data_IF_329916861405
#
_entry.id   IF_329916861405
#
_cell.length_a   1.000
_cell.length_b   1.000
_cell.length_c   1.000
_cell.angle_alpha   90.00
_cell.angle_beta   90.00
_cell.angle_gamma   90.00
#
_symmetry.space_group_name_H-M   'P 1'
#
loop_
_entity.id
_entity.type
_entity.pdbx_description
1 polymer ?
#
# COMPACT_ATOMS: atom_id res chain seq x y z
N UNK A 1 54.09 -50.58 -2.45
CA UNK A 1 52.28 -50.25 -3.00
C UNK A 1 50.94 -50.14 -2.56
N UNK A 2 50.62 -48.99 -1.92
CA UNK A 2 49.59 -48.47 -1.20
C UNK A 2 48.49 -47.89 -1.95
N UNK A 3 47.58 -48.11 -2.19
CA UNK A 3 46.78 -47.68 -2.94
C UNK A 3 45.82 -46.82 -2.41
N UNK A 4 45.74 -45.59 -2.77
CA UNK A 4 45.39 -44.37 -2.90
C UNK A 4 43.76 -44.77 -3.10
N UNK A 5 42.87 -44.74 -2.17
CA UNK A 5 41.62 -44.65 -2.52
C UNK A 5 40.59 -43.07 -2.90
N UNK A 6 40.95 -42.58 -3.82
CA UNK A 6 39.95 -41.48 -4.12
C UNK A 6 38.62 -41.26 -4.44
N UNK A 7 37.75 -41.94 -3.19
CA UNK A 7 36.29 -42.10 -3.59
C UNK A 7 35.07 -41.46 -2.91
N UNK A 8 35.32 -40.37 -1.48
CA UNK A 8 34.07 -39.77 -1.05
C UNK A 8 33.79 -38.11 -1.60
N UNK A 9 34.76 -37.78 -2.03
CA UNK A 9 34.46 -36.06 -2.45
C UNK A 9 33.23 -36.00 -3.79
N UNK A 10 33.34 -36.95 -4.71
CA UNK A 10 32.58 -36.36 -5.78
C UNK A 10 31.19 -36.77 -5.27
N UNK A 11 30.50 -37.83 -4.02
CA UNK A 11 29.37 -37.99 -3.60
C UNK A 11 28.86 -36.85 -2.85
N UNK A 12 29.38 -35.99 -2.21
CA UNK A 12 29.64 -34.66 -1.39
C UNK A 12 28.85 -33.18 -2.32
N UNK A 13 29.47 -33.56 -3.49
CA UNK A 13 29.28 -32.35 -4.56
C UNK A 13 27.60 -32.55 -5.33
N UNK A 14 27.26 -34.47 -5.47
CA UNK A 14 26.17 -34.26 -5.59
C UNK A 14 24.79 -33.89 -4.95
N UNK A 15 25.45 -34.49 -3.11
CA UNK A 15 23.88 -34.06 -2.68
C UNK A 15 23.86 -32.33 -2.56
N UNK A 16 25.32 -31.88 -2.48
CA UNK A 16 24.92 -30.13 -1.94
C UNK A 16 24.17 -29.65 -3.80
N UNK A 17 24.68 -29.87 -4.57
CA UNK A 17 23.80 -29.48 -5.86
C UNK A 17 22.16 -30.19 -6.04
N UNK A 18 21.96 -30.88 -5.29
CA UNK A 18 20.75 -31.15 -5.48
C UNK A 18 19.84 -30.76 -4.63
N UNK A 19 20.25 -30.22 -3.19
CA UNK A 19 20.07 -29.65 -2.24
C UNK A 19 19.86 -28.27 -2.58
N UNK A 20 20.21 -27.95 -3.40
CA UNK A 20 20.36 -26.34 -3.67
C UNK A 20 19.73 -26.40 -4.82
N UNK A 21 19.06 -27.15 -6.01
CA UNK A 21 18.30 -27.23 -6.76
C UNK A 21 17.02 -27.49 -5.97
N UNK A 22 16.78 -28.19 -5.07
CA UNK A 22 15.35 -28.69 -3.75
C UNK A 22 14.68 -27.30 -3.29
N UNK A 23 16.15 -26.31 -2.80
CA UNK A 23 15.52 -25.25 -2.05
C UNK A 23 15.33 -24.26 -3.18
N UNK A 24 15.65 -24.17 -4.28
CA UNK A 24 14.89 -23.25 -5.54
C UNK A 24 13.46 -23.20 -5.99
N UNK A 25 13.03 -24.36 -5.62
CA UNK A 25 11.54 -25.25 -6.17
C UNK A 25 10.36 -24.74 -5.21
N UNK A 26 10.93 -24.00 -4.12
CA UNK A 26 10.07 -23.69 -2.52
C UNK A 26 10.22 -22.24 -2.79
N UNK A 27 9.92 -21.33 -3.90
CA UNK A 27 10.13 -20.04 -3.80
C UNK A 27 8.37 -20.70 -3.24
N UNK A 28 7.98 -19.54 -2.05
CA UNK A 28 6.86 -19.28 -1.53
C UNK A 28 6.07 -18.43 -2.68
N UNK A 29 4.76 -19.07 -3.19
CA UNK A 29 3.81 -18.04 -4.75
C UNK A 29 4.05 -16.43 -3.49
N UNK A 30 4.89 -15.54 -4.16
CA UNK A 30 4.75 -14.23 -3.58
C UNK A 30 3.98 -13.63 -3.55
N UNK A 31 3.96 -13.30 -2.05
CA UNK A 31 2.76 -12.75 -0.88
C UNK A 31 2.35 -11.81 -1.93
N UNK A 32 1.03 -11.61 -2.50
CA UNK A 32 -0.11 -10.97 -2.68
C UNK A 32 -0.18 -9.70 -1.82
N UNK A 33 0.59 -8.65 -2.74
CA UNK A 33 0.89 -7.38 -2.02
C UNK A 33 -0.97 -6.71 -2.22
N UNK A 34 -1.19 -5.82 -0.80
CA UNK A 34 -2.56 -5.51 -0.67
C UNK A 34 -3.01 -4.28 -1.71
N UNK A 35 -1.69 -3.51 -2.24
CA UNK A 35 -2.13 -3.08 -3.41
C UNK A 35 -2.10 -2.99 -4.88
N UNK A 36 -2.22 -4.38 -5.12
CA UNK A 36 -1.84 -4.56 -6.20
C UNK A 36 -3.62 -5.76 -6.85
N UNK A 37 -3.99 -5.66 -5.85
CA UNK A 37 -5.99 -5.72 -6.03
C UNK A 37 -6.61 -4.49 -5.66
N UNK A 38 -6.22 -3.81 -4.92
CA UNK A 38 -6.93 -2.65 -4.48
C UNK A 38 -6.71 -1.61 -5.76
N UNK A 39 -5.42 -1.52 -6.62
CA UNK A 39 -5.24 -0.91 -7.66
C UNK A 39 -6.28 -1.45 -8.58
N UNK A 40 -6.57 -2.44 -9.22
CA UNK A 40 -7.37 -2.74 -9.68
C UNK A 40 -8.70 -2.79 -9.78
N UNK A 41 -9.51 -1.87 -8.39
CA UNK A 41 -10.76 -1.48 -8.02
C UNK A 41 -10.76 -0.43 -8.73
N UNK A 42 -9.97 0.38 -8.77
CA UNK A 42 -10.58 1.99 -9.79
C UNK A 42 -10.96 1.80 -10.70
N UNK A 43 -11.43 0.76 -10.77
CA UNK A 43 -12.70 0.18 -12.22
C UNK A 43 -13.66 0.36 -12.03
N UNK A 44 -14.26 0.14 -10.67
CA UNK A 44 -15.55 0.20 -10.12
C UNK A 44 -16.03 0.66 -8.86
N UNK A 45 -16.04 1.96 -8.98
CA UNK A 45 -17.26 2.35 -8.47
C UNK A 45 -18.61 1.66 -9.05
N UNK A 46 -19.46 1.58 -7.89
CA UNK A 46 -20.37 1.15 -8.05
C UNK A 46 -21.58 2.46 -8.66
N UNK A 47 -21.70 2.22 -9.94
CA UNK A 47 -22.63 3.26 -10.52
C UNK A 47 -23.93 2.57 -9.91
N UNK A 48 -25.09 3.26 -9.40
CA UNK A 48 -26.46 3.03 -8.98
C UNK A 48 -26.95 2.66 -9.99
N UNK A 49 -26.74 1.03 -10.25
CA UNK A 49 -27.63 0.31 -10.93
C UNK A 49 -28.76 0.35 -10.70
N UNK A 50 -29.70 0.33 -11.56
CA UNK A 50 -31.24 0.36 -10.85
C UNK A 50 -31.78 -1.24 -11.30
N UNK A 51 -30.95 -2.27 -11.38
CA UNK A 51 -31.36 -3.44 -11.68
C UNK A 51 -31.06 -4.41 -10.34
N UNK A 52 -32.11 -5.55 -10.50
CA UNK A 52 -32.21 -6.41 -9.42
C UNK A 52 -30.94 -7.47 -10.07
N UNK A 53 -29.77 -7.23 -9.43
CA UNK A 53 -28.85 -7.93 -9.31
C UNK A 53 -28.27 -8.08 -7.64
N UNK A 54 -28.53 -9.08 -6.92
CA UNK A 54 -28.11 -8.74 -5.80
C UNK A 54 -26.45 -8.18 -5.05
N UNK A 55 -26.89 -7.19 -4.82
CA UNK A 55 -25.17 -6.86 -4.56
C UNK A 55 -24.34 -7.59 -4.19
N UNK A 56 -22.83 -7.93 -4.25
CA UNK A 56 -22.25 -8.93 -3.78
C UNK A 56 -22.40 -8.00 -1.77
N UNK A 57 -22.06 -9.28 -0.92
CA UNK A 57 -22.42 -8.68 0.34
C UNK A 57 -20.84 -7.73 0.59
N UNK A 58 -21.06 -6.68 1.30
CA UNK A 58 -19.41 -5.78 1.78
C UNK A 58 -18.23 -7.09 1.83
N UNK A 59 -18.53 -7.98 2.92
CA UNK A 59 -17.38 -9.00 3.18
C UNK A 59 -17.10 -9.78 2.07
N UNK A 60 -18.14 -10.26 1.04
CA UNK A 60 -17.80 -11.15 -0.25
C UNK A 60 -16.86 -10.26 -0.67
N UNK A 61 -16.80 -8.86 -0.79
CA UNK A 61 -16.37 -7.76 -2.19
C UNK A 61 -14.81 -7.52 -1.01
N UNK A 62 -15.00 -7.21 0.26
CA UNK A 62 -12.96 -6.97 0.52
C UNK A 62 -12.85 -8.60 0.36
N UNK A 63 -13.49 -9.98 0.63
CA UNK A 63 -12.64 -10.79 0.83
C UNK A 63 -12.05 -11.27 -0.66
N UNK A 64 -12.66 -11.11 -1.48
CA UNK A 64 -12.22 -10.88 -2.80
C UNK A 64 -10.94 -10.07 -3.30
N UNK A 65 -10.77 -9.38 -2.19
CA UNK A 65 -8.98 -8.48 -2.24
C UNK A 65 -8.10 -9.39 -2.07
N UNK A 66 -7.21 -9.90 -2.76
CA UNK A 66 -6.34 -10.65 -1.98
C UNK A 66 -5.21 -9.42 -1.90
N UNK A 67 -4.23 -10.21 -0.61
CA UNK A 67 -3.64 -9.43 0.00
C UNK A 67 -3.49 -8.92 0.88
N UNK A 68 -4.87 -8.13 1.37
CA UNK A 68 -5.18 -7.60 2.68
C UNK A 68 -5.04 -8.45 3.86
N UNK A 69 -4.41 -7.48 4.73
CA UNK A 69 -4.47 -7.94 5.62
C UNK A 69 -5.48 -8.21 7.12
N UNK A 70 -6.08 -9.18 7.72
CA UNK A 70 -7.15 -8.97 8.58
C UNK A 70 -7.92 -7.41 9.17
N UNK A 71 -7.01 -7.07 9.50
CA UNK A 71 -7.39 -5.52 9.57
C UNK A 71 -7.70 -4.84 8.99
N UNK A 72 -7.32 -4.79 7.49
CA UNK A 72 -7.57 -3.93 6.55
C UNK A 72 -8.93 -4.71 6.13
N UNK A 73 -9.16 -5.73 6.24
CA UNK A 73 -10.45 -6.45 5.45
C UNK A 73 -11.44 -5.80 6.63
N UNK A 74 -11.39 -5.66 7.47
CA UNK A 74 -12.26 -5.33 8.53
C UNK A 74 -12.25 -3.75 8.34
N UNK A 75 -11.72 -2.69 8.15
CA UNK A 75 -11.72 -1.53 7.49
C UNK A 75 -12.54 -0.94 6.52
N UNK A 76 -12.05 -2.19 5.65
CA UNK A 76 -12.83 -2.16 3.52
C UNK A 76 -14.30 -2.71 4.38
N UNK A 77 -14.46 -3.83 5.06
CA UNK A 77 -15.84 -3.91 5.68
C UNK A 77 -17.05 -2.52 5.64
N UNK A 78 -16.34 -1.85 6.72
CA UNK A 78 -16.91 -0.75 7.30
C UNK A 78 -16.68 0.44 6.29
N UNK A 79 -15.97 0.80 5.17
CA UNK A 79 -15.63 1.92 4.33
C UNK A 79 -15.56 1.25 2.75
N UNK A 80 -16.39 0.74 2.43
CA UNK A 80 -16.53 -0.16 1.24
C UNK A 80 -16.54 0.49 -0.19
N UNK A 81 -17.53 2.48 0.30
CA UNK A 81 -17.52 3.49 -0.48
C UNK A 81 -15.77 4.20 -0.47
N UNK A 82 -14.77 4.10 0.23
CA UNK A 82 -13.46 4.13 0.00
C UNK A 82 -12.58 3.80 -0.88
N UNK A 83 -12.60 2.44 -0.61
CA UNK A 83 -11.64 1.65 -1.60
C UNK A 83 -11.59 1.62 -2.91
N UNK A 84 -12.82 2.34 -4.47
CA UNK A 84 -12.32 2.45 -5.14
C UNK A 84 -11.26 3.44 -5.68
N UNK A 85 -11.55 4.79 -4.28
CA UNK A 85 -10.91 5.52 -4.26
C UNK A 85 -9.43 5.65 -3.90
N UNK A 86 -9.27 4.47 -2.52
CA UNK A 86 -7.90 3.78 -2.44
C UNK A 86 -6.73 3.53 -3.38
N UNK A 87 -8.09 2.19 -4.43
CA UNK A 87 -7.11 1.79 -5.34
C UNK A 87 -7.24 3.27 -6.67
N UNK A 88 -7.64 4.11 -6.58
CA UNK A 88 -7.30 5.28 -7.50
C UNK A 88 -5.98 6.10 -6.96
N UNK A 89 -5.98 5.93 -5.96
CA UNK A 89 -4.93 6.76 -5.15
C UNK A 89 -3.35 5.83 -5.29
N UNK A 90 -3.64 4.40 -5.16
CA UNK A 90 -2.59 3.18 -5.34
C UNK A 90 -1.90 3.48 -6.41
N UNK A 91 -3.10 3.49 -7.50
CA UNK A 91 -2.89 3.31 -9.18
C UNK A 91 -1.84 4.64 -9.37
N UNK A 92 -2.22 5.58 -9.21
CA UNK A 92 -1.63 7.24 -9.15
C UNK A 92 -0.57 7.24 -8.48
N UNK A 93 0.24 6.47 -7.69
CA UNK A 93 0.91 6.77 -6.71
C UNK A 93 2.22 5.27 -7.51
N UNK A 94 1.80 4.35 -8.12
CA UNK A 94 2.60 3.46 -9.01
C UNK A 94 3.09 4.38 -9.92
N UNK A 95 2.34 4.81 -11.11
CA UNK A 95 2.33 5.73 -12.11
C UNK A 95 3.66 6.80 -12.00
N UNK A 96 3.45 7.69 -10.74
CA UNK A 96 4.02 8.71 -10.47
C UNK A 96 5.65 8.26 -10.20
N UNK A 97 5.53 7.04 -9.05
CA UNK A 97 6.78 6.35 -8.92
C UNK A 97 7.74 6.05 -10.07
N UNK A 98 6.83 5.61 -11.37
CA UNK A 98 7.55 5.08 -12.14
C UNK A 98 8.03 6.30 -13.39
N UNK A 99 7.17 7.41 -13.44
CA UNK A 99 7.53 8.65 -13.82
C UNK A 99 8.71 9.08 -13.31
N UNK A 100 9.12 9.34 -11.81
CA UNK A 100 9.98 9.71 -11.07
C UNK A 100 11.71 8.78 -10.95
N UNK A 101 11.20 7.76 -11.21
CA UNK A 101 12.42 6.60 -11.65
C UNK A 101 12.87 5.97 -12.82
N UNK A 102 12.51 6.89 -13.85
CA UNK A 102 11.88 6.38 -15.50
C UNK A 102 13.47 5.91 -16.04
N UNK A 103 14.26 6.73 -15.48
CA UNK A 103 15.19 6.64 -15.93
C UNK A 103 16.67 5.99 -14.90
N UNK A 104 16.40 5.57 -14.12
CA UNK A 104 16.92 4.36 -13.24
C UNK A 104 16.90 3.03 -12.85
N UNK A 105 17.96 2.30 -12.40
CA UNK A 105 18.21 1.34 -12.73
C UNK A 105 16.88 0.26 -12.30
N UNK A 106 16.09 1.00 -11.26
CA UNK A 106 15.04 0.48 -10.53
C UNK A 106 14.09 1.47 -11.12
N UNK A 107 13.09 1.08 -11.34
CA UNK A 107 12.33 2.02 -12.38
C UNK A 107 10.94 2.22 -12.11
N UNK A 108 10.57 1.44 -10.71
CA UNK A 108 9.00 1.17 -9.93
C UNK A 108 8.22 0.13 -10.60
N UNK A 109 8.39 -0.33 -12.19
CA UNK A 109 7.61 -1.10 -12.46
C UNK A 109 8.27 -2.97 -12.50
N UNK A 110 6.84 -3.78 -12.29
CA UNK A 110 7.12 -4.93 -12.03
C UNK A 110 6.70 -5.76 -13.57
N UNK A 111 8.49 -6.24 -14.67
CA UNK A 111 8.07 -7.00 -15.90
C UNK A 111 6.38 -8.21 -15.57
N UNK A 112 6.22 -9.01 -14.82
CA UNK A 112 5.41 -9.56 -14.90
C UNK A 112 4.03 -9.22 -14.97
N UNK A 113 3.10 -8.21 -14.40
CA UNK A 113 2.78 -8.43 -13.88
C UNK A 113 1.90 -6.47 -14.54
N UNK A 114 2.80 -5.73 -15.04
CA UNK A 114 2.11 -4.32 -15.54
C UNK A 114 1.64 -3.22 -14.68
N UNK A 115 2.04 -3.88 -13.58
CA UNK A 115 1.09 -2.82 -12.47
C UNK A 115 1.57 -2.71 -10.74
N UNK A 116 2.28 -3.83 -10.68
CA UNK A 116 2.75 -3.74 -9.23
C UNK A 116 4.26 -3.79 -8.80
N UNK A 117 4.21 -3.22 -7.58
CA UNK A 117 5.65 -2.77 -6.98
C UNK A 117 5.94 -3.97 -6.71
N UNK A 118 7.11 -4.52 -7.09
CA UNK A 118 7.75 -6.01 -6.80
C UNK A 118 7.91 -6.58 -5.45
N UNK A 119 8.63 -7.13 -4.98
CA UNK A 119 8.94 -7.32 -3.70
C UNK A 119 9.84 -6.18 -2.57
N UNK A 120 9.22 -5.04 -3.37
CA UNK A 120 10.69 -4.02 -2.64
C UNK A 120 10.30 -3.98 -0.68
N UNK A 121 8.47 -4.10 -0.67
CA UNK A 121 8.67 -4.25 0.35
C UNK A 121 8.52 -5.13 1.75
N UNK A 122 9.28 -6.44 1.00
CA UNK A 122 10.11 -7.31 1.37
C UNK A 122 11.07 -7.11 1.84
N UNK A 123 11.25 -5.96 0.88
CA UNK A 123 13.39 -5.44 1.56
C UNK A 123 13.26 -4.19 2.50
N UNK A 124 14.42 -4.08 3.49
CA UNK A 124 14.42 -2.38 4.04
C UNK A 124 15.19 -1.92 3.32
N UNK A 125 14.85 -1.50 2.20
CA UNK A 125 15.51 -0.63 0.71
C UNK A 125 15.18 1.08 0.78
N UNK A 126 15.66 2.10 0.85
CA UNK A 126 15.08 3.09 0.03
C UNK A 126 14.31 3.17 -0.83
N UNK A 127 14.37 2.35 -1.90
CA UNK A 127 13.22 2.35 -2.58
C UNK A 127 11.53 1.48 -2.25
N UNK A 128 12.11 0.86 -1.15
CA UNK A 128 10.74 0.81 -0.66
C UNK A 128 10.50 1.76 0.33
N UNK A 129 11.38 2.17 1.37
CA UNK A 129 11.19 3.31 1.73
C UNK A 129 10.01 4.36 0.77
N UNK A 130 10.47 5.05 -0.06
CA UNK A 130 9.99 5.86 -1.17
C UNK A 130 8.93 5.20 -1.33
N UNK A 131 8.17 3.82 -1.85
CA UNK A 131 7.01 3.79 -2.10
C UNK A 131 6.14 3.45 -1.29
N UNK A 132 6.41 3.21 0.11
CA UNK A 132 5.51 3.42 1.30
C UNK A 132 4.98 4.66 1.53
N UNK A 133 6.04 5.84 1.44
CA UNK A 133 5.91 7.29 1.32
C UNK A 133 4.95 7.66 -0.20
N UNK A 134 5.24 7.52 -0.95
CA UNK A 134 4.16 7.82 -1.74
C UNK A 134 2.81 7.26 -2.15
N UNK A 135 2.88 6.05 -1.56
CA UNK A 135 1.14 5.10 -1.51
C UNK A 135 0.95 6.08 -0.30
N UNK A 136 1.01 6.19 0.46
CA UNK A 136 0.57 6.20 2.14
C UNK A 136 0.09 7.98 1.74
N UNK A 137 1.13 9.00 0.50
CA UNK A 137 0.40 9.89 0.10
C UNK A 137 -0.68 10.45 -0.79
N UNK A 138 -0.54 9.44 -1.73
CA UNK A 138 -1.53 9.26 -3.33
C UNK A 138 -3.09 8.91 -2.32
N UNK A 139 -3.31 7.58 -1.33
CA UNK A 139 -4.47 7.68 -0.74
C UNK A 139 -5.00 8.70 0.19
N UNK A 140 -3.71 9.51 0.81
CA UNK A 140 -4.16 9.96 1.56
C UNK A 140 -5.10 11.38 0.52
N UNK A 141 -4.59 11.74 -0.52
CA UNK A 141 -4.94 13.13 -1.33
C UNK A 141 -6.36 12.38 -1.95
N UNK A 142 -6.48 11.43 -2.21
CA UNK A 142 -7.38 10.89 -3.23
C UNK A 142 -8.56 10.96 -2.04
N UNK A 143 -8.23 10.31 -1.15
CA UNK A 143 -9.68 10.81 0.16
C UNK A 143 -9.67 11.66 0.40
N UNK A 144 -8.79 12.93 0.62
CA UNK A 144 -9.30 14.23 0.89
C UNK A 144 -10.24 15.28 -0.27
N UNK A 145 -9.30 14.69 -1.15
CA UNK A 145 -10.40 15.11 -2.39
C UNK A 145 -11.69 14.84 -2.97
N UNK A 146 -11.89 13.57 -2.86
CA UNK A 146 -13.19 12.85 -2.69
C UNK A 146 -14.06 13.39 -1.86
N UNK A 147 -13.52 13.21 -0.81
CA UNK A 147 -14.14 14.16 0.20
C UNK A 147 -15.05 15.61 0.39
N UNK A 148 -14.35 16.77 -0.45
CA UNK A 148 -14.45 18.14 -1.29
C UNK A 148 -15.18 17.79 -2.59
N UNK A 149 -15.68 16.76 -3.05
CA UNK A 149 -16.25 16.21 -4.21
C UNK A 149 -18.05 15.63 -3.54
N UNK A 150 -17.80 15.86 -2.15
CA UNK A 150 -19.21 14.63 -1.19
C UNK A 150 -19.52 13.35 -1.85
N UNK A 151 -18.56 12.92 -2.39
CA UNK A 151 -19.11 11.12 -3.04
C UNK A 151 -18.23 10.16 -1.94
N UNK A 152 -18.12 10.05 -0.71
CA UNK A 152 -17.77 9.76 0.13
C UNK A 152 -19.05 9.81 1.08
N UNK A 153 -19.55 9.09 1.52
CA UNK A 153 -20.42 9.09 2.47
C UNK A 153 -19.94 9.59 4.05
N UNK A 154 -18.70 8.89 3.84
CA UNK A 154 -18.06 9.61 6.08
C UNK A 154 -17.70 11.01 6.08
N UNK A 155 -17.74 11.66 5.07
CA UNK A 155 -17.24 12.84 5.08
C UNK A 155 -17.13 13.80 4.21
N UNK A 156 -17.24 15.28 4.15
CA UNK A 156 -17.35 16.39 3.49
C UNK A 156 -16.32 17.60 3.22
N UNK A 157 -16.88 18.51 2.99
CA UNK A 157 -15.55 19.69 2.96
C UNK A 157 -14.80 19.72 4.35
N UNK A 158 -13.53 20.09 3.59
CA UNK A 158 -12.49 20.77 4.98
C UNK A 158 -13.54 21.56 5.97
N UNK A 159 -12.86 21.64 7.26
CA UNK A 159 -13.88 22.70 8.07
C UNK A 159 -12.47 23.16 8.91
N UNK A 160 -11.50 24.01 7.87
CA UNK A 160 -10.63 24.63 8.61
C UNK A 160 -11.20 26.25 8.91
N UNK A 161 -11.40 27.02 9.69
CA UNK A 161 -11.13 28.14 10.10
C UNK A 161 -10.57 29.21 9.45
N UNK A 162 -11.18 30.33 9.09
CA UNK A 162 -10.71 31.39 8.52
C UNK A 162 -8.99 31.81 9.04
N UNK A 163 -7.60 31.54 8.36
CA UNK A 163 -6.73 31.54 8.80
C UNK A 163 -6.46 33.50 9.56
N UNK A 164 -6.21 33.07 10.88
CA UNK A 164 -6.31 34.83 11.72
C UNK A 164 -5.74 36.28 10.83
N UNK A 165 -4.40 35.59 10.21
CA UNK A 165 -3.78 36.45 8.80
C UNK A 165 -4.26 36.96 7.48
N UNK A 166 -5.22 36.24 7.32
CA UNK A 166 -5.80 36.42 6.16
C UNK A 166 -6.36 38.29 6.09
N UNK A 167 -6.00 38.89 4.98
CA UNK A 167 -6.28 39.87 4.96
C UNK A 167 -7.86 40.21 4.48
N UNK A 168 -8.40 41.05 5.35
CA UNK A 168 -9.88 41.55 5.18
C UNK A 168 -10.70 41.68 4.67
N UNK A 169 -9.86 42.46 3.03
CA UNK A 169 -10.25 41.92 1.81
C UNK A 169 -10.83 41.29 1.37
N UNK A 170 -9.96 39.83 1.78
CA UNK A 170 -10.15 38.69 1.04
C UNK A 170 -11.49 37.47 1.97
N UNK A 171 -12.72 37.35 1.31
CA UNK A 171 -12.87 36.53 1.54
C UNK A 171 -12.86 35.20 1.81
N UNK A 172 -13.02 34.52 2.63
CA UNK A 172 -12.48 32.67 3.47
C UNK A 172 -13.64 32.19 3.14
N UNK A 173 -13.49 31.32 2.60
CA UNK A 173 -14.86 30.50 2.27
C UNK A 173 -14.57 28.91 0.96
N UNK A 174 -15.36 28.43 1.01
CA UNK A 174 -15.48 27.32 -0.76
C UNK A 174 -15.42 26.14 0.06
N UNK A 175 -15.26 24.78 -0.76
CA UNK A 175 -14.97 23.99 0.05
C UNK A 175 -13.61 23.30 -0.47
N UNK A 176 -13.13 23.19 0.64
CA UNK A 176 -11.45 22.61 0.44
C UNK A 176 -11.51 21.45 0.55
N UNK A 177 -10.14 20.61 0.36
CA UNK A 177 -10.04 19.19 0.46
C UNK A 177 -10.00 18.72 1.89
N UNK A 178 -10.75 17.66 2.03
CA UNK A 178 -10.32 17.28 4.00
C UNK A 178 -9.50 16.43 4.04
N UNK A 179 -8.22 17.09 4.11
CA UNK A 179 -7.07 16.55 4.22
C UNK A 179 -6.97 15.90 5.92
N UNK A 180 -7.49 16.51 7.21
CA UNK A 180 -7.91 16.09 8.23
C UNK A 180 -8.07 14.38 8.17
N UNK A 181 -9.34 14.28 7.30
CA UNK A 181 -10.22 13.40 7.58
C UNK A 181 -9.10 12.24 6.40
N UNK A 182 -8.62 12.72 5.44
CA UNK A 182 -7.83 11.62 4.28
C UNK A 182 -6.66 10.75 4.92
N UNK A 183 -6.41 11.80 5.93
CA UNK A 183 -4.55 11.22 6.50
C UNK A 183 -5.40 10.30 7.88
N UNK A 184 -6.64 10.56 8.61
CA UNK A 184 -6.62 9.72 9.44
C UNK A 184 -6.92 8.38 9.49
N UNK A 185 -7.49 8.55 7.99
CA UNK A 185 -8.71 7.09 7.34
C UNK A 185 -7.25 5.82 6.72
N UNK A 186 -6.26 7.09 6.21
CA UNK A 186 -5.51 6.25 5.34
C UNK A 186 -3.99 5.83 6.12
N UNK A 187 -3.81 6.24 7.19
CA UNK A 187 -3.39 6.07 8.57
C UNK A 187 -3.97 5.00 9.43
N UNK A 188 -5.14 4.50 9.10
CA UNK A 188 -5.72 3.59 10.04
C UNK A 188 -5.74 2.41 8.89
N UNK A 189 -6.15 2.47 7.80
CA UNK A 189 -5.84 1.61 6.49
C UNK A 189 -4.46 1.05 5.79
N UNK A 190 -3.37 1.95 6.07
CA UNK A 190 -2.11 1.08 5.57
C UNK A 190 -1.19 1.18 6.52
N UNK A 191 -1.61 1.37 7.70
CA UNK A 191 -0.49 1.12 8.90
C UNK A 191 -1.26 0.06 9.81
N UNK A 192 -2.73 -0.37 9.76
CA UNK A 192 -2.80 -1.45 10.67
C UNK A 192 -2.23 -3.00 10.36
N UNK A 193 -1.65 -3.31 9.25
CA UNK A 193 -1.16 -4.41 8.80
C UNK A 193 0.23 -4.61 9.56
N UNK A 194 0.76 -3.16 9.64
CA UNK A 194 2.01 -2.90 10.20
C UNK A 194 2.07 -3.42 12.18
N UNK A 195 0.56 -2.98 12.61
CA UNK A 195 -0.07 -2.78 14.01
C UNK A 195 -0.41 -4.25 14.49
N UNK A 196 -1.45 -4.88 13.90
CA UNK A 196 -1.90 -6.13 14.25
C UNK A 196 -1.01 -7.37 14.33
N UNK A 197 0.15 -6.88 13.90
CA UNK A 197 1.41 -8.55 13.90
C UNK A 197 2.02 -7.89 15.18
N UNK A 198 2.36 -8.71 16.06
CA UNK A 198 3.17 -8.61 17.40
C UNK A 198 4.66 -8.86 17.23
N UNK A 199 5.40 -8.51 17.07
CA UNK A 199 6.74 -9.02 16.34
C UNK A 199 7.42 -8.32 18.28
N UNK A 200 8.15 -9.36 18.43
CA UNK A 200 9.14 -9.21 19.63
C UNK A 200 10.10 -8.32 19.40
N UNK A 201 10.20 -7.33 20.49
CA UNK A 201 10.80 -6.05 20.74
C UNK A 201 12.43 -6.90 20.39
N UNK A 202 13.35 -5.99 19.72
CA UNK A 202 14.68 -6.27 19.11
C UNK A 202 14.95 -6.92 17.93
N UNK A 203 13.74 -7.10 17.29
CA UNK A 203 13.66 -8.21 16.30
C UNK A 203 14.06 -7.35 15.24
N UNK A 204 14.68 -7.69 13.86
CA UNK A 204 14.44 -7.56 12.50
C UNK A 204 12.81 -6.73 11.57
N UNK A 205 12.12 -7.87 12.58
CA UNK A 205 10.80 -7.45 12.12
C UNK A 205 10.18 -6.58 12.39
N UNK A 206 10.43 -6.43 13.58
CA UNK A 206 10.16 -5.32 14.49
C UNK A 206 10.66 -3.92 14.26
N UNK A 207 11.69 -3.61 14.17
CA UNK A 207 12.28 -2.40 13.22
C UNK A 207 12.16 -2.26 12.28
N UNK A 208 11.33 -3.04 11.22
CA UNK A 208 11.27 -3.20 9.93
C UNK A 208 9.63 -2.30 9.94
N UNK A 209 8.72 -2.61 11.26
CA UNK A 209 7.46 -2.37 11.04
C UNK A 209 7.58 -1.06 11.77
N UNK A 210 8.27 -0.37 12.20
CA UNK A 210 8.35 0.75 12.74
C UNK A 210 9.27 1.89 11.34
N UNK A 211 10.04 0.94 10.96
CA UNK A 211 10.61 1.46 9.63
C UNK A 211 9.64 2.01 8.66
N UNK A 212 8.49 1.14 8.71
CA UNK A 212 7.13 1.08 7.65
C UNK A 212 6.20 2.10 7.85
N UNK A 213 6.02 1.90 8.80
CA UNK A 213 5.21 3.00 9.76
C UNK A 213 5.41 4.50 9.68
N UNK A 214 6.93 4.62 9.92
CA UNK A 214 7.58 6.22 9.94
C UNK A 214 7.27 7.28 7.91
N UNK A 215 7.78 5.73 7.68
CA UNK A 215 7.55 6.28 6.00
C UNK A 215 6.43 6.32 5.15
N UNK A 216 5.23 5.35 5.87
CA UNK A 216 4.06 6.07 5.83
C UNK A 216 3.64 7.11 5.99
N UNK A 217 4.26 7.67 7.38
CA UNK A 217 3.37 8.80 7.82
C UNK A 217 4.64 10.20 7.39
N UNK A 218 5.56 9.92 6.57
CA UNK A 218 6.51 11.03 5.98
C UNK A 218 5.88 11.43 5.08
N UNK A 219 5.27 10.00 3.92
CA UNK A 219 4.45 10.69 2.79
C UNK A 219 3.25 11.13 3.26
N UNK A 220 2.26 10.98 4.21
CA UNK A 220 0.74 12.00 4.85
C UNK A 220 1.34 13.05 4.63
N UNK A 221 2.29 13.19 5.75
CA UNK A 221 3.25 14.25 5.68
C UNK A 221 4.05 15.52 4.48
N UNK A 222 4.47 14.75 3.61
CA UNK A 222 4.69 15.68 2.67
C UNK A 222 3.51 16.33 2.04
N UNK A 223 1.99 16.26 2.57
CA UNK A 223 0.62 16.85 2.38
C UNK A 223 0.71 17.86 3.64
N UNK A 224 1.84 17.96 4.01
CA UNK A 224 1.76 18.60 5.75
C UNK A 224 2.04 20.34 5.16
N UNK A 225 1.20 20.92 5.65
CA UNK A 225 1.51 21.62 6.67
C UNK A 225 -0.03 21.05 7.65
N UNK A 226 -1.21 20.24 7.58
CA UNK A 226 -1.97 20.13 7.94
C UNK A 226 -2.25 18.68 8.76
N UNK A 227 -1.84 17.49 8.08
CA UNK A 227 -1.78 15.91 8.71
C UNK A 227 -1.10 15.80 10.34
N UNK A 228 -0.88 16.81 11.23
CA UNK A 228 -0.52 16.81 12.31
C UNK A 228 -1.46 16.48 13.56
#
# INVERSE_FOLDING_TARGET
MTRYNSAPILRHCWILTVYSILTCLATPAGSIAWWSTIAQLSAHAPKADNGLSSAPSHRALCAQLEGLSPGQARICELFVDHMPVVGFGVKNSIEECQWQFRYRRWNCSNPNTGQTIGPVHALGTPEAAFTYAMLSAGVAHEISRTCRLGLLSSCGCNQEKRPPNLQRSWMWGGCGDNIHYGCQFTQNFIDICERERDYPKNTKEYAKSLMNRWNNEVGRKVNQFICN
#
